data_IF_897291128064
#
_entry.id   IF_897291128064
#
_cell.length_a   1.000
_cell.length_b   1.000
_cell.length_c   1.000
_cell.angle_alpha   90.00
_cell.angle_beta   90.00
_cell.angle_gamma   90.00
#
_symmetry.space_group_name_H-M   'P 1'
#
loop_
_entity.id
_entity.type
_entity.pdbx_description
1 polymer ?
#
# COMPACT_ATOMS: atom_id res chain seq x y z
N UNK A 1 11.23 6.17 -23.21
CA UNK A 1 11.41 5.01 -23.13
C UNK A 1 10.48 4.76 -24.37
N UNK A 2 10.46 3.51 -24.93
CA UNK A 2 9.88 3.29 -25.82
C UNK A 2 8.12 2.60 -25.14
N UNK A 3 6.74 3.05 -25.85
CA UNK A 3 5.65 2.26 -25.29
C UNK A 3 5.34 1.12 -25.99
N UNK A 4 5.21 0.09 -25.09
CA UNK A 4 4.89 -1.40 -25.95
C UNK A 4 3.44 -1.12 -25.32
N UNK A 5 2.48 -1.86 -26.56
CA UNK A 5 1.53 -2.18 -26.44
C UNK A 5 1.09 -3.22 -25.51
N UNK A 6 -0.10 -3.40 -24.41
CA UNK A 6 -1.20 -3.36 -23.38
C UNK A 6 -0.95 -5.16 -24.25
N UNK A 7 -1.49 -4.98 -24.36
CA UNK A 7 -2.08 -6.39 -25.64
C UNK A 7 -0.80 -7.71 -25.66
N UNK A 8 0.14 -7.09 -26.27
CA UNK A 8 1.74 -7.75 -26.33
C UNK A 8 2.32 -8.19 -24.99
N UNK A 9 2.21 -7.01 -23.90
CA UNK A 9 2.96 -7.44 -22.51
C UNK A 9 2.12 -8.53 -22.51
N UNK A 10 0.58 -8.50 -22.12
CA UNK A 10 -0.28 -9.53 -21.65
C UNK A 10 0.58 -10.85 -22.38
N UNK A 11 0.05 -10.98 -23.67
CA UNK A 11 0.91 -12.26 -24.62
C UNK A 11 1.68 -13.27 -23.98
N UNK A 12 3.12 -12.40 -23.70
CA UNK A 12 4.69 -12.52 -23.10
C UNK A 12 4.34 -12.74 -21.76
N UNK A 13 3.78 -12.42 -20.99
CA UNK A 13 3.25 -12.47 -19.62
C UNK A 13 2.68 -14.29 -19.65
N UNK A 14 1.96 -14.52 -20.33
CA UNK A 14 0.82 -15.75 -20.48
C UNK A 14 2.00 -17.25 -20.93
N UNK A 15 3.03 -16.49 -21.77
CA UNK A 15 3.98 -17.44 -22.39
C UNK A 15 5.17 -17.52 -21.19
N UNK A 16 5.23 -16.58 -20.27
CA UNK A 16 6.21 -16.78 -19.31
C UNK A 16 5.22 -17.81 -18.12
N UNK A 17 4.32 -17.63 -17.99
CA UNK A 17 3.56 -18.66 -16.76
C UNK A 17 3.34 -19.94 -17.33
N UNK A 18 3.39 -20.25 -19.25
CA UNK A 18 3.10 -21.76 -19.72
C UNK A 18 4.51 -21.90 -19.36
N UNK A 19 5.58 -21.56 -19.86
CA UNK A 19 6.98 -21.71 -19.13
C UNK A 19 6.79 -21.98 -18.07
N UNK A 20 6.87 -21.21 -17.11
CA UNK A 20 6.84 -21.74 -15.91
C UNK A 20 6.52 -22.86 -15.25
N UNK A 21 5.14 -22.96 -15.83
CA UNK A 21 4.16 -24.29 -15.91
C UNK A 21 4.84 -25.54 -15.93
N UNK A 22 6.00 -25.18 -17.38
CA UNK A 22 6.12 -26.48 -17.63
C UNK A 22 7.56 -26.57 -17.06
N UNK A 23 8.16 -25.60 -16.70
CA UNK A 23 9.44 -25.93 -15.45
C UNK A 23 9.25 -26.25 -14.78
N UNK A 24 8.15 -26.75 -14.05
CA UNK A 24 7.52 -27.32 -12.49
C UNK A 24 7.55 -25.85 -11.75
N UNK A 25 7.68 -24.80 -11.88
CA UNK A 25 7.25 -23.65 -10.85
C UNK A 25 5.68 -23.48 -11.24
N UNK A 26 5.11 -24.16 -10.54
CA UNK A 26 3.82 -24.17 -10.41
C UNK A 26 3.45 -24.01 -8.78
N UNK A 27 3.15 -22.47 -8.35
CA UNK A 27 2.30 -22.54 -6.87
C UNK A 27 1.59 -23.78 -5.98
N UNK A 28 1.32 -24.16 -5.31
CA UNK A 28 1.02 -24.63 -4.65
C UNK A 28 -0.20 -24.29 -3.31
N UNK A 29 -1.70 -24.11 -4.11
CA UNK A 29 -2.44 -22.93 -3.29
C UNK A 29 -2.74 -24.10 -1.52
N UNK A 30 -2.82 -25.21 -1.57
CA UNK A 30 -2.43 -26.04 -0.30
C UNK A 30 -1.40 -25.47 0.72
N UNK A 31 -0.85 -24.96 0.27
CA UNK A 31 0.51 -24.38 0.75
C UNK A 31 0.61 -22.91 0.65
N UNK A 32 -0.48 -22.14 0.24
CA UNK A 32 -0.73 -20.53 0.44
C UNK A 32 0.29 -20.34 -0.69
N UNK A 33 0.68 -20.85 -1.77
CA UNK A 33 1.92 -20.32 -2.73
C UNK A 33 1.46 -19.25 -3.86
N UNK A 34 2.26 -18.07 -3.91
CA UNK A 34 1.43 -17.85 -5.36
C UNK A 34 3.21 -17.47 -6.13
N UNK A 35 2.75 -17.53 -7.30
CA UNK A 35 3.96 -17.16 -8.38
C UNK A 35 3.91 -15.79 -8.14
N UNK A 36 4.95 -14.63 -7.29
CA UNK A 36 5.39 -13.41 -7.85
C UNK A 36 6.26 -12.76 -8.79
N UNK A 37 5.69 -12.41 -9.84
CA UNK A 37 5.90 -12.00 -11.15
C UNK A 37 6.41 -10.65 -11.61
N UNK A 38 7.65 -10.18 -11.63
CA UNK A 38 8.30 -8.66 -11.80
C UNK A 38 8.57 -8.52 -13.01
N UNK A 39 7.65 -7.43 -13.45
CA UNK A 39 8.47 -6.98 -14.83
C UNK A 39 9.16 -5.66 -14.74
N UNK A 40 9.93 -5.97 -15.33
CA UNK A 40 11.39 -5.14 -15.26
C UNK A 40 11.45 -4.17 -16.63
N UNK A 41 11.60 -2.71 -17.01
CA UNK A 41 11.56 -2.35 -18.04
C UNK A 41 13.30 -1.10 -17.84
N UNK A 42 14.29 -1.43 -18.28
CA UNK A 42 15.37 -0.50 -18.04
C UNK A 42 15.76 0.08 -19.11
N UNK A 43 16.63 1.09 -19.22
CA UNK A 43 17.35 1.69 -21.13
C UNK A 43 18.79 1.03 -20.63
N UNK A 44 19.22 0.25 -21.86
CA UNK A 44 20.17 -0.09 -21.69
C UNK A 44 21.60 0.68 -22.76
N UNK A 45 21.06 1.53 -23.43
CA UNK A 45 22.20 2.51 -23.78
C UNK A 45 23.51 2.85 -22.96
N UNK A 46 24.65 2.35 -23.85
CA UNK A 46 25.87 2.63 -23.83
C UNK A 46 25.76 4.68 -23.59
N UNK A 47 25.67 5.30 -24.43
CA UNK A 47 25.92 6.67 -24.97
C UNK A 47 24.88 7.22 -23.74
N UNK A 48 25.52 8.56 -23.09
CA UNK A 48 24.48 9.39 -22.47
C UNK A 48 23.41 9.49 -23.27
N UNK A 49 22.12 10.23 -21.96
CA UNK A 49 20.56 9.86 -22.22
C UNK A 49 20.46 10.79 -23.47
N UNK A 50 19.67 10.57 -24.87
CA UNK A 50 19.41 11.73 -25.97
C UNK A 50 17.98 11.23 -25.84
N UNK A 51 17.27 12.88 -25.87
CA UNK A 51 15.82 12.79 -25.57
C UNK A 51 15.15 11.98 -26.00
N UNK A 52 15.06 11.41 -27.73
CA UNK A 52 14.70 10.58 -28.51
C UNK A 52 15.47 9.23 -28.38
N UNK A 53 15.10 7.90 -28.61
CA UNK A 53 15.59 6.58 -28.97
C UNK A 53 16.49 6.31 -27.87
N UNK A 54 15.84 5.30 -26.86
CA UNK A 54 16.83 4.71 -25.92
C UNK A 54 16.33 3.36 -26.20
N UNK A 55 17.42 2.50 -26.56
CA UNK A 55 17.29 1.17 -26.18
C UNK A 55 16.43 0.93 -24.96
N UNK A 56 15.96 -0.19 -24.63
CA UNK A 56 15.19 -0.53 -23.85
C UNK A 56 15.53 -2.46 -23.74
N UNK A 57 15.87 -2.68 -22.36
CA UNK A 57 15.32 -4.26 -22.12
C UNK A 57 14.23 -4.41 -21.47
N UNK A 58 13.51 -5.39 -21.65
CA UNK A 58 11.91 -5.57 -20.97
C UNK A 58 11.69 -6.44 -21.22
N UNK A 59 12.44 -7.34 -19.51
CA UNK A 59 12.21 -8.80 -18.98
C UNK A 59 11.32 -8.98 -17.53
N UNK A 60 10.93 -10.26 -18.17
CA UNK A 60 10.03 -10.92 -16.79
C UNK A 60 10.59 -11.74 -15.85
N UNK A 61 10.53 -11.68 -14.58
CA UNK A 61 11.41 -12.82 -13.56
C UNK A 61 10.33 -12.77 -12.56
N UNK A 62 10.49 -14.08 -12.32
CA UNK A 62 9.06 -14.29 -11.18
C UNK A 62 9.98 -15.49 -10.35
N UNK A 63 9.29 -15.53 -9.04
CA UNK A 63 9.74 -16.53 -8.01
C UNK A 63 8.56 -16.62 -7.03
N UNK A 64 8.29 -18.47 -6.92
CA UNK A 64 7.24 -18.75 -5.68
C UNK A 64 7.20 -18.47 -4.32
N UNK A 65 6.19 -17.51 -3.94
CA UNK A 65 6.02 -16.84 -2.53
C UNK A 65 5.50 -18.02 -2.01
N UNK A 66 6.11 -17.84 -0.64
CA UNK A 66 4.85 -18.29 0.16
C UNK A 66 4.67 -17.60 1.66
N UNK A 67 5.37 -16.86 2.09
CA UNK A 67 5.17 -15.82 3.38
C UNK A 67 4.67 -14.88 2.82
N UNK A 68 4.61 -14.53 1.57
CA UNK A 68 4.66 -13.19 1.29
C UNK A 68 2.46 -13.02 1.45
N UNK A 69 2.15 -14.43 1.17
CA UNK A 69 0.04 -14.35 1.36
C UNK A 69 0.26 -15.40 2.60
N UNK A 70 0.88 -16.22 3.04
CA UNK A 70 0.45 -16.68 4.43
C UNK A 70 0.13 -15.54 5.53
N UNK A 71 0.26 -14.43 5.14
CA UNK A 71 -0.19 -13.15 6.37
C UNK A 71 0.54 -13.50 7.74
N UNK A 72 1.69 -13.94 7.56
CA UNK A 72 2.18 -14.40 8.87
C UNK A 72 2.29 -12.69 9.70
N UNK A 73 2.04 -11.60 9.91
CA UNK A 73 2.22 -10.42 10.19
C UNK A 73 0.34 -10.35 11.05
N UNK A 74 0.07 -10.63 12.64
CA UNK A 74 -0.73 -10.37 13.14
C UNK A 74 -1.29 -9.16 13.13
N UNK A 75 -0.27 -7.99 13.13
CA UNK A 75 -0.75 -6.67 13.52
C UNK A 75 0.79 -6.13 13.02
N UNK A 76 0.63 -4.48 12.49
CA UNK A 76 1.52 -3.65 12.48
C UNK A 76 1.69 -2.76 13.53
N UNK A 77 2.92 -2.16 13.85
CA UNK A 77 3.22 -0.77 14.59
C UNK A 77 4.33 -0.01 13.41
N UNK A 78 3.88 1.57 13.35
CA UNK A 78 4.03 2.23 12.33
C UNK A 78 5.16 3.35 12.84
N UNK A 79 5.80 4.23 12.43
CA UNK A 79 6.29 4.93 12.66
C UNK A 79 5.94 6.32 11.97
N UNK A 80 5.91 7.28 12.30
CA UNK A 80 5.19 8.96 11.12
C UNK A 80 6.98 8.97 10.59
N UNK A 81 7.17 9.25 9.66
CA UNK A 81 8.10 9.81 8.62
C UNK A 81 8.31 11.52 8.88
N UNK A 82 8.83 12.00 9.66
CA UNK A 82 9.12 13.42 9.61
C UNK A 82 10.09 14.01 9.10
N UNK A 83 10.86 13.52 8.78
CA UNK A 83 12.45 14.09 7.99
C UNK A 83 12.00 14.01 6.46
N UNK A 84 11.33 13.38 5.96
CA UNK A 84 11.09 13.35 4.54
C UNK A 84 9.71 13.89 3.96
N UNK A 85 9.40 14.58 3.44
CA UNK A 85 8.21 15.37 2.90
C UNK A 85 8.03 14.92 1.63
N UNK A 86 7.01 14.18 1.20
CA UNK A 86 6.51 13.99 -0.47
C UNK A 86 5.63 14.77 -0.67
N UNK A 87 5.95 15.59 -1.65
CA UNK A 87 5.27 16.17 -2.18
C UNK A 87 5.10 15.56 -4.02
N UNK A 88 3.69 15.02 -3.77
CA UNK A 88 3.28 14.32 -4.91
C UNK A 88 3.22 15.17 -6.45
N UNK A 89 2.55 16.24 -6.04
CA UNK A 89 2.20 16.94 -7.29
C UNK A 89 3.30 17.54 -8.33
N UNK A 90 3.00 16.89 -9.37
CA UNK A 90 4.43 17.23 -10.93
C UNK A 90 5.40 16.74 -10.70
N UNK A 91 5.62 15.48 -9.48
CA UNK A 91 6.32 14.51 -9.40
C UNK A 91 6.27 13.24 -9.76
N UNK A 92 7.79 12.40 -10.69
CA UNK A 92 7.27 11.02 -10.76
C UNK A 92 7.35 10.03 -9.40
N UNK A 93 6.63 10.53 -8.53
CA UNK A 93 5.86 9.92 -7.42
C UNK A 93 4.81 8.83 -8.16
N UNK A 94 4.16 8.89 -9.18
CA UNK A 94 3.35 8.27 -9.13
C UNK A 94 3.38 6.90 -10.31
N UNK A 95 4.67 7.01 -10.12
CA UNK A 95 5.31 6.21 -11.35
C UNK A 95 5.95 4.51 -10.01
N UNK A 96 5.90 3.44 -10.86
CA UNK A 96 6.69 2.14 -10.22
C UNK A 96 8.50 2.49 -10.71
N UNK A 97 9.17 3.51 -10.08
CA UNK A 97 10.31 3.35 -10.62
C UNK A 97 11.41 3.58 -9.71
N UNK A 98 12.46 2.86 -9.62
CA UNK A 98 13.71 2.73 -8.72
C UNK A 98 14.03 3.45 -7.45
N UNK A 99 14.14 5.06 -8.04
CA UNK A 99 13.82 6.37 -7.36
C UNK A 99 12.93 6.46 -6.56
N UNK A 100 11.87 5.98 -6.31
CA UNK A 100 11.00 6.05 -5.55
C UNK A 100 11.00 4.88 -4.19
N UNK A 101 11.45 4.33 -4.74
CA UNK A 101 11.77 3.10 -3.22
C UNK A 101 13.36 3.71 -2.58
N UNK A 102 14.14 4.23 -3.08
CA UNK A 102 15.84 4.31 -2.40
C UNK A 102 15.27 4.96 -1.41
N UNK A 103 14.33 6.22 -1.65
CA UNK A 103 14.22 6.95 -0.32
C UNK A 103 13.25 6.60 0.67
N UNK A 104 12.69 5.25 0.74
CA UNK A 104 11.85 4.31 1.60
C UNK A 104 13.01 3.95 2.50
N UNK A 105 13.87 3.27 1.74
CA UNK A 105 14.66 2.53 2.76
C UNK A 105 15.34 2.93 3.67
N UNK A 106 16.04 4.28 3.90
CA UNK A 106 16.34 5.03 5.05
C UNK A 106 15.11 5.12 6.21
N UNK A 107 14.32 5.52 5.69
CA UNK A 107 13.37 5.50 6.54
C UNK A 107 12.62 4.45 7.40
N UNK A 108 12.45 3.15 6.51
CA UNK A 108 12.14 1.50 7.07
C UNK A 108 13.39 1.09 7.66
N UNK A 109 14.66 1.82 7.56
CA UNK A 109 15.96 1.30 8.61
C UNK A 109 15.34 1.74 9.79
N UNK A 110 15.44 3.13 10.15
CA UNK A 110 15.01 3.78 10.83
C UNK A 110 13.77 3.48 11.80
N UNK A 111 13.13 3.22 11.18
CA UNK A 111 11.50 2.42 11.55
C UNK A 111 12.24 1.00 12.55
N UNK A 112 12.66 0.34 11.74
CA UNK A 112 13.10 -0.90 12.22
C UNK A 112 14.05 -0.94 13.34
N UNK A 113 14.74 -0.23 13.50
CA UNK A 113 15.89 0.49 14.47
C UNK A 113 15.18 0.73 16.02
N UNK A 114 14.02 1.62 15.48
CA UNK A 114 13.02 1.99 16.87
C UNK A 114 12.07 0.94 17.10
N UNK A 115 12.08 -0.57 16.63
CA UNK A 115 11.45 -1.19 17.12
C UNK A 115 9.36 -1.35 16.48
N UNK A 116 9.50 -0.57 15.27
CA UNK A 116 8.56 -0.16 14.26
C UNK A 116 8.58 -0.96 12.76
N UNK A 117 7.65 -2.30 12.20
CA UNK A 117 7.54 -2.59 11.35
C UNK A 117 7.58 -1.73 10.13
N UNK A 118 6.85 -0.54 9.97
CA UNK A 118 6.92 0.08 8.96
C UNK A 118 7.35 1.58 9.14
N UNK A 119 7.67 2.29 7.96
CA UNK A 119 7.42 4.28 8.23
C UNK A 119 6.09 4.21 7.48
N UNK A 120 5.20 5.45 8.12
CA UNK A 120 4.14 5.65 7.55
C UNK A 120 4.40 7.46 7.02
N UNK A 121 4.32 7.48 6.27
CA UNK A 121 3.95 8.60 5.26
C UNK A 121 3.30 10.13 5.14
N UNK A 122 3.75 10.94 5.49
CA UNK A 122 2.63 12.17 5.57
C UNK A 122 2.68 13.03 4.02
N UNK A 123 1.70 13.22 3.69
CA UNK A 123 1.55 14.03 2.55
C UNK A 123 1.54 15.76 3.24
N UNK A 124 2.34 16.64 2.46
CA UNK A 124 2.16 17.73 3.32
C UNK A 124 0.90 19.01 2.01
N UNK A 125 0.06 18.96 2.26
CA UNK A 125 -0.77 20.00 1.48
C UNK A 125 -1.04 21.12 1.84
N UNK A 126 0.00 21.69 0.87
CA UNK A 126 -0.27 23.34 0.89
C UNK A 126 1.33 23.69 2.09
N UNK A 127 1.82 22.83 2.15
CA UNK A 127 2.93 23.28 3.68
C UNK A 127 1.93 23.73 5.11
N UNK A 128 0.68 23.65 5.12
CA UNK A 128 -0.10 23.90 6.12
C UNK A 128 -0.68 22.34 6.72
N UNK A 129 -0.77 21.48 6.18
CA UNK A 129 -1.74 20.10 6.35
C UNK A 129 -1.05 18.75 6.18
N UNK A 130 -0.12 18.22 7.65
CA UNK A 130 0.09 16.79 7.10
C UNK A 130 -1.11 15.83 7.43
N UNK A 131 -1.63 15.51 6.12
CA UNK A 131 -2.17 14.45 5.38
C UNK A 131 -1.36 12.92 6.13
N UNK A 132 -2.27 12.27 6.50
CA UNK A 132 -1.82 11.01 6.90
C UNK A 132 -1.82 10.46 5.16
N UNK A 133 -0.59 9.53 4.44
CA UNK A 133 -0.51 9.35 3.21
C UNK A 133 -0.52 7.73 2.68
N UNK A 134 0.66 7.27 2.98
CA UNK A 134 0.82 5.97 2.42
C UNK A 134 1.59 5.40 3.56
N UNK A 135 1.65 4.03 3.33
CA UNK A 135 2.92 3.22 4.07
C UNK A 135 4.42 2.93 2.83
N UNK A 136 5.50 2.47 3.53
CA UNK A 136 6.24 2.19 2.26
C UNK A 136 5.94 1.24 1.60
N UNK A 137 5.25 0.27 1.75
CA UNK A 137 4.36 -0.98 1.21
C UNK A 137 2.90 -1.04 0.72
N UNK A 138 2.34 -0.04 1.33
CA UNK A 138 0.72 -0.18 1.03
C UNK A 138 0.56 1.38 1.03
N UNK A 139 -1.26 1.30 0.78
CA UNK A 139 -1.97 2.59 1.41
C UNK A 139 -2.79 2.32 2.51
N UNK A 140 -3.60 3.33 2.76
CA UNK A 140 -3.58 3.71 4.11
C UNK A 140 -5.50 3.85 4.22
N UNK A 141 -5.58 2.78 5.23
CA UNK A 141 -7.50 3.42 5.45
C UNK A 141 -7.31 3.67 7.00
N UNK A 142 -8.46 4.11 7.03
CA UNK A 142 -9.00 4.59 8.45
C UNK A 142 -10.02 4.26 8.19
N UNK A 143 -10.91 3.49 9.21
CA UNK A 143 -12.51 3.39 9.57
C UNK A 143 -13.25 4.41 10.97
N UNK A 144 -13.65 4.73 10.63
CA UNK A 144 -14.66 5.77 11.74
C UNK A 144 -15.59 6.28 11.91
N UNK A 145 -15.77 6.01 13.27
CA UNK A 145 -17.39 6.12 13.21
C UNK A 145 -18.17 7.22 13.11
N UNK A 146 -19.51 7.14 12.71
CA UNK A 146 -20.28 8.11 11.82
C UNK A 146 -20.58 9.00 12.76
N UNK A 147 -20.80 9.99 13.06
CA UNK A 147 -20.71 11.01 14.53
C UNK A 147 -22.17 11.04 15.00
N UNK A 148 -22.71 11.37 13.36
CA UNK A 148 -24.36 11.70 12.88
C UNK A 148 -25.22 10.16 13.37
N UNK A 149 -24.48 9.48 13.05
CA UNK A 149 -24.92 7.81 12.93
C UNK A 149 -24.06 6.92 13.38
N UNK A 150 -24.23 6.52 14.92
CA UNK A 150 -23.46 5.68 15.29
C UNK A 150 -23.48 4.08 15.09
N UNK A 151 -24.81 3.59 14.19
CA UNK A 151 -24.78 2.37 13.29
C UNK A 151 -24.33 2.40 12.22
N UNK A 152 -23.52 3.56 11.52
CA UNK A 152 -21.96 3.50 10.80
C UNK A 152 -21.19 3.92 10.59
N UNK A 153 -20.39 3.38 9.72
CA UNK A 153 -18.80 3.57 9.53
C UNK A 153 -18.83 4.08 8.64
N UNK A 154 -17.55 4.94 8.45
CA UNK A 154 -16.68 5.51 7.64
C UNK A 154 -15.45 5.44 7.35
N UNK A 155 -15.34 4.66 5.93
CA UNK A 155 -13.90 4.32 5.40
C UNK A 155 -13.31 5.48 4.66
N UNK A 156 -11.82 6.04 5.16
CA UNK A 156 -11.16 6.80 4.59
C UNK A 156 -10.04 6.34 4.22
N UNK A 157 -9.98 7.09 3.20
CA UNK A 157 -8.10 7.18 2.60
C UNK A 157 -7.93 8.50 1.61
N UNK A 158 -6.56 8.52 1.82
CA UNK A 158 -6.25 10.04 0.82
C UNK A 158 -6.63 9.57 -0.26
N UNK A 159 -6.60 11.09 -1.24
CA UNK A 159 -7.33 10.89 -2.15
C UNK A 159 -5.56 10.60 -3.33
N UNK A 160 -5.98 9.97 -4.37
CA UNK A 160 -4.75 9.80 -5.60
C UNK A 160 -4.06 10.51 -5.76
N UNK A 161 -4.28 12.15 -5.85
CA UNK A 161 -3.53 13.18 -6.20
C UNK A 161 -2.35 12.99 -5.18
N UNK A 162 -2.32 12.40 -3.70
CA UNK A 162 -1.64 12.66 -2.83
C UNK A 162 -0.68 11.84 -2.00
N UNK A 163 -0.98 10.75 -3.19
CA UNK A 163 -0.13 9.66 -2.72
C UNK A 163 0.82 9.03 -4.12
N UNK A 164 1.97 7.97 -3.65
CA UNK A 164 2.52 7.78 -4.57
C UNK A 164 1.66 6.27 -5.67
N UNK A 165 1.09 5.52 -5.09
CA UNK A 165 0.84 4.57 -6.18
C UNK A 165 -0.86 3.80 -5.66
N UNK A 166 -1.82 4.17 -6.06
CA UNK A 166 -3.37 3.46 -5.93
C UNK A 166 -2.93 2.36 -6.47
N UNK A 167 -2.41 1.65 -5.67
CA UNK A 167 -2.59 0.22 -6.02
C UNK A 167 -3.54 -0.94 -6.10
N UNK A 168 -3.40 -2.09 -7.02
CA UNK A 168 -4.38 -2.68 -7.37
C UNK A 168 -5.68 -3.45 -5.72
N UNK A 169 -4.83 -3.31 -4.92
CA UNK A 169 -5.34 -3.63 -3.48
C UNK A 169 -6.19 -2.81 -2.75
N UNK A 170 -5.39 -1.15 -3.58
CA UNK A 170 -6.53 -0.47 -2.99
C UNK A 170 -7.70 -0.22 -3.47
N UNK A 171 -7.36 -0.27 -4.69
CA UNK A 171 -8.72 -0.18 -5.41
C UNK A 171 -9.74 -1.38 -5.18
N UNK A 172 -9.42 -2.59 -4.70
CA UNK A 172 -10.15 -4.16 -4.47
C UNK A 172 -10.80 -3.48 -3.54
N UNK A 173 -9.87 -2.88 -2.28
CA UNK A 173 -10.58 -2.71 -0.70
C UNK A 173 -11.77 -1.46 -0.88
N UNK A 174 -11.48 -0.38 -1.76
CA UNK A 174 -12.14 0.53 -2.20
C UNK A 174 -13.96 -0.41 -2.67
N UNK A 175 -13.61 -1.17 -4.04
CA UNK A 175 -14.93 -1.25 -4.44
C UNK A 175 -15.72 -2.55 -3.15
N UNK A 176 -15.06 -2.99 -2.67
CA UNK A 176 -15.42 -4.21 -1.61
C UNK A 176 -16.27 -3.27 -0.33
N UNK A 177 -15.43 -1.93 -0.21
CA UNK A 177 -16.33 -1.33 0.49
C UNK A 177 -17.64 -0.56 0.44
N UNK A 178 -17.39 -0.31 -0.84
CA UNK A 178 -18.45 0.41 -1.38
C UNK A 178 -20.03 -0.34 -1.88
N UNK A 179 -19.56 -2.27 -1.54
CA UNK A 179 -20.82 -2.90 -1.46
C UNK A 179 -21.16 -3.41 0.24
N UNK A 180 -20.64 -3.16 1.23
CA UNK A 180 -20.96 -3.02 2.12
C UNK A 180 -21.77 -1.72 2.90
N UNK A 181 -23.16 -2.05 3.14
CA UNK A 181 -24.44 -1.16 3.29
C UNK A 181 -24.44 -0.35 4.53
N UNK A 182 -23.09 -1.00 5.63
CA UNK A 182 -23.01 -0.58 6.81
C UNK A 182 -22.42 1.20 6.40
N UNK A 183 -21.12 1.01 5.90
CA UNK A 183 -20.08 1.24 5.54
C UNK A 183 -20.56 2.67 4.18
N UNK A 184 -20.61 4.08 4.77
CA UNK A 184 -19.74 5.18 3.61
C UNK A 184 -18.25 5.29 3.30
N UNK A 185 -18.09 5.16 1.71
CA UNK A 185 -16.75 5.91 1.88
C UNK A 185 -16.75 7.40 1.24
N UNK A 186 -15.07 7.56 1.87
CA UNK A 186 -14.67 8.67 1.44
C UNK A 186 -13.03 8.86 1.13
N UNK A 187 -12.79 9.93 0.27
CA UNK A 187 -11.17 10.05 0.46
C UNK A 187 -10.98 11.64 0.60
N UNK A 188 -10.83 11.23 2.02
CA UNK A 188 -10.47 12.94 2.45
C UNK A 188 -9.16 12.71 3.71
N UNK A 189 -8.35 14.00 3.77
CA UNK A 189 -7.33 14.21 4.06
C UNK A 189 -7.79 14.09 5.84
N UNK A 190 -7.05 13.17 6.50
CA UNK A 190 -6.90 12.77 8.02
C UNK A 190 -5.60 13.24 8.53
N UNK A 191 -5.28 14.23 9.42
CA UNK A 191 -3.73 15.16 10.06
C UNK A 191 -3.68 13.99 10.68
N UNK A 192 -2.12 13.87 10.58
CA UNK A 192 -1.54 13.32 11.71
C UNK A 192 -1.72 13.88 13.06
N UNK A 193 -1.88 15.34 13.52
CA UNK A 193 -1.90 16.15 14.42
C UNK A 193 -3.37 15.55 14.85
N UNK A 194 -4.42 15.77 14.47
CA UNK A 194 -5.62 15.20 14.87
C UNK A 194 -5.81 13.97 15.67
N UNK A 195 -4.69 12.95 14.77
CA UNK A 195 -4.74 11.44 15.06
C UNK A 195 -5.26 11.28 16.56
N UNK A 196 -4.40 11.65 17.52
CA UNK A 196 -4.60 11.31 18.86
C UNK A 196 -6.52 11.98 19.46
N UNK A 197 -6.77 12.69 18.94
CA UNK A 197 -7.98 13.65 19.46
C UNK A 197 -8.74 12.56 18.58
N UNK A 198 -8.87 12.07 17.91
CA UNK A 198 -10.35 10.90 17.20
C UNK A 198 -9.96 9.99 17.72
N UNK A 199 -8.82 9.40 18.01
CA UNK A 199 -8.27 7.83 18.59
C UNK A 199 -9.10 7.98 20.51
N UNK A 200 -8.52 9.84 21.13
CA UNK A 200 -9.26 9.52 22.84
C UNK A 200 -10.33 10.23 22.40
N UNK A 201 -11.47 10.36 21.19
CA UNK A 201 -12.73 10.71 21.19
C UNK A 201 -13.80 9.31 20.94
N UNK A 202 -12.84 8.17 20.16
CA UNK A 202 -13.54 6.65 20.17
C UNK A 202 -14.18 6.89 18.89
N UNK A 203 -13.61 8.04 17.95
CA UNK A 203 -14.37 8.26 16.90
C UNK A 203 -12.98 7.17 15.41
N UNK A 204 -11.92 7.15 15.68
CA UNK A 204 -11.21 5.78 14.60
C UNK A 204 -11.18 4.67 15.89
N UNK A 205 -11.55 3.97 14.78
CA UNK A 205 -12.13 2.41 14.93
C UNK A 205 -11.04 1.85 14.54
N UNK A 206 -10.84 1.81 13.27
CA UNK A 206 -9.78 0.56 12.79
C UNK A 206 -8.76 1.70 11.65
N UNK A 207 -7.28 1.47 11.64
CA UNK A 207 -6.54 1.60 10.93
C UNK A 207 -5.66 0.56 10.15
N UNK A 208 -5.47 0.41 9.05
CA UNK A 208 -5.05 -0.23 8.41
C UNK A 208 -4.72 -0.64 7.04
N UNK A 209 -3.67 -0.85 6.68
CA UNK A 209 -3.17 -1.10 4.90
C UNK A 209 -3.37 -1.96 3.90
N UNK A 210 -3.42 -1.50 2.73
CA UNK A 210 -3.66 -2.22 1.64
C UNK A 210 -2.42 -2.54 0.85
N UNK A 211 -1.97 -3.23 0.08
CA UNK A 211 -0.77 -3.31 -0.69
C UNK A 211 0.12 -4.92 -1.12
N UNK A 212 0.38 -5.03 -2.23
CA UNK A 212 1.01 -6.64 -2.79
C UNK A 212 1.71 -7.14 -1.74
N UNK A 213 2.51 -6.80 -0.88
CA UNK A 213 3.40 -6.99 0.09
C UNK A 213 3.24 -7.13 1.80
N UNK A 214 1.76 -6.39 2.36
CA UNK A 214 1.26 -6.48 3.58
C UNK A 214 -0.11 -7.31 2.90
N UNK A 215 -0.58 -7.44 1.79
CA UNK A 215 -2.42 -7.48 1.92
C UNK A 215 -2.76 -6.60 2.54
N UNK A 216 -3.94 -6.98 3.46
CA UNK A 216 -4.48 -6.16 4.66
C UNK A 216 -4.02 -6.43 5.70
N UNK A 217 -3.70 -5.26 6.10
CA UNK A 217 -3.08 -5.85 7.90
C UNK A 217 -3.15 -4.71 8.23
N UNK A 218 -3.94 -5.00 9.70
CA UNK A 218 -3.75 -3.66 10.91
C UNK A 218 -2.79 -2.86 11.13
N UNK A 219 -3.09 -2.09 11.59
CA UNK A 219 -2.30 -1.07 12.44
C UNK A 219 -2.69 -0.93 13.85
N UNK A 220 -1.84 -1.35 14.79
CA UNK A 220 -2.15 -0.89 16.21
C UNK A 220 -1.20 -0.34 16.93
N UNK A 221 -0.55 0.43 16.44
CA UNK A 221 0.68 1.66 17.12
C UNK A 221 0.92 2.70 16.28
N UNK A 222 1.14 3.63 16.02
CA UNK A 222 1.65 5.04 15.52
C UNK A 222 2.46 5.32 16.34
N UNK A 223 3.89 5.98 16.01
CA UNK A 223 4.66 6.54 16.57
C UNK A 223 4.83 7.91 16.07
N UNK A 224 4.32 9.21 16.46
CA UNK A 224 4.33 10.45 16.04
C UNK A 224 5.09 11.27 17.25
N UNK A 225 5.69 12.42 16.76
CA UNK A 225 6.37 13.87 17.86
C UNK A 225 6.55 13.07 19.36
N UNK A 226 7.29 11.67 19.27
CA UNK A 226 7.78 10.84 20.70
C UNK A 226 6.26 10.72 21.44
N UNK A 227 5.01 10.42 20.95
CA UNK A 227 3.93 10.17 21.57
C UNK A 227 3.23 8.69 20.85
N UNK A 228 3.27 7.68 21.31
CA UNK A 228 2.79 6.57 21.07
C UNK A 228 1.39 6.97 21.10
N UNK A 229 0.65 6.63 19.68
CA UNK A 229 -0.98 6.67 19.82
C UNK A 229 -1.24 5.28 19.44
N UNK A 230 -1.84 4.32 20.56
CA UNK A 230 -3.00 3.26 20.50
C UNK A 230 -3.93 3.34 19.31
N UNK A 231 -4.01 2.45 18.29
CA UNK A 231 -5.14 2.24 17.25
C UNK A 231 -6.06 1.39 18.11
N UNK A 232 -7.14 1.02 17.63
CA UNK A 232 -8.01 0.21 19.11
C UNK A 232 -8.83 -0.88 17.40
N UNK A 233 -7.35 -0.99 16.15
CA UNK A 233 -8.21 -1.86 15.22
C UNK A 233 -8.18 -3.05 15.64
N UNK A 234 -7.50 -3.87 16.45
CA UNK A 234 -7.87 -5.13 17.02
C UNK A 234 -8.98 -5.44 18.42
N UNK A 235 -9.22 -4.41 19.04
CA UNK A 235 -10.62 -4.27 19.65
C UNK A 235 -11.93 -4.13 19.18
N UNK A 236 -12.52 -3.90 18.02
CA UNK A 236 -13.17 -4.62 17.27
C UNK A 236 -14.17 -5.56 17.14
N UNK A 237 -15.34 -5.48 17.44
CA UNK A 237 -15.87 -6.99 17.42
C UNK A 237 -16.12 -7.64 15.62
N UNK A 238 -16.17 -6.36 15.12
CA UNK A 238 -16.41 -6.76 13.41
C UNK A 238 -15.63 -5.78 12.87
N UNK A 239 -14.39 -6.24 12.78
CA UNK A 239 -12.99 -5.34 12.16
C UNK A 239 -14.01 -5.22 10.62
N UNK A 240 -13.90 -4.44 9.83
CA UNK A 240 -13.45 -4.25 8.33
C UNK A 240 -12.08 -5.02 7.75
N UNK A 241 -11.30 -4.76 8.12
CA UNK A 241 -9.98 -5.39 7.76
C UNK A 241 -9.95 -6.98 8.19
N UNK A 242 -10.16 -7.61 8.80
CA UNK A 242 -11.20 -8.80 8.47
C UNK A 242 -11.63 -9.00 7.84
N UNK A 243 -13.33 -8.66 7.59
CA UNK A 243 -14.16 -8.80 6.42
C UNK A 243 -13.32 -9.00 4.69
N UNK A 244 -12.56 -8.18 5.11
CA UNK A 244 -11.93 -7.46 3.68
C UNK A 244 -10.76 -9.06 3.38
N UNK A 245 -10.21 -9.46 4.50
CA UNK A 245 -9.50 -10.56 4.44
C UNK A 245 -9.59 -11.75 3.89
N UNK A 246 -11.13 -12.12 4.50
CA UNK A 246 -12.03 -13.33 4.68
C UNK A 246 -12.81 -13.60 3.22
N UNK A 247 -13.17 -12.59 2.46
CA UNK A 247 -13.39 -12.37 1.16
C UNK A 247 -12.34 -12.56 0.04
N UNK A 248 -11.35 -13.10 0.60
CA UNK A 248 -10.04 -13.63 -1.18
C UNK A 248 -10.13 -13.19 -1.74
N UNK A 249 -9.96 -11.76 -1.42
CA UNK A 249 -9.59 -10.61 -2.64
C UNK A 249 -8.90 -10.79 -3.66
N UNK A 250 -8.18 -12.14 -4.18
CA UNK A 250 -7.48 -12.54 -4.90
C UNK A 250 -7.29 -13.76 -5.34
N UNK A 251 -7.66 -15.03 -5.03
CA UNK A 251 -8.06 -15.80 -5.50
C UNK A 251 -8.65 -15.79 -7.25
#
# INVERSE_FOLDING_TARGET
MTTIPKKKIFGCLKLFLSSAKHEKYSPNPLKFESLFMRVNYIPVDIELPKMNNSNTLLFVTGFIANDLFENTLSSIKVRVETKGNKNFNRSQAKMKISKNYETKYSSERESKQMGYDASLWLFNAKFTRNCIAELSYGNVFIVLRNEDNPTKRILVTLNDEYISYPGSYRNATIHLSTQVSELSFEKRCIEIDNLTKLVNRGIVLEMFTSGHSMQITPVTEVWYNEHRITIPTLQQLDPLFLRHKQNNLFQ
#
